data_IF_512491185109
#
_entry.id   IF_512491185109
#
_cell.length_a   1.000
_cell.length_b   1.000
_cell.length_c   1.000
_cell.angle_alpha   90.00
_cell.angle_beta   90.00
_cell.angle_gamma   90.00
#
_symmetry.space_group_name_H-M   'P 1'
#
loop_
_entity.id
_entity.type
_entity.pdbx_description
1 polymer ?
#
# COMPACT_ATOMS: atom_id res chain seq x y z
N UNK A 1 13.38 -14.83 -6.50
CA UNK A 1 14.18 -13.11 -6.60
C UNK A 1 13.94 -12.67 -5.05
N UNK A 2 15.02 -12.62 -4.17
CA UNK A 2 14.70 -12.06 -3.06
C UNK A 2 16.56 -12.11 -2.36
N UNK A 3 17.41 -10.89 -2.69
CA UNK A 3 18.54 -11.06 -2.83
C UNK A 3 19.26 -10.17 -1.36
N UNK A 4 18.32 -10.14 -0.35
CA UNK A 4 18.73 -10.21 0.83
C UNK A 4 18.74 -10.64 1.63
N UNK A 5 18.78 -10.72 3.14
CA UNK A 5 18.08 -11.62 4.49
C UNK A 5 16.82 -10.24 5.36
N UNK A 6 16.53 -9.26 4.80
CA UNK A 6 15.61 -7.90 5.18
C UNK A 6 14.74 -8.24 5.24
N UNK A 7 14.37 -8.22 6.37
CA UNK A 7 12.39 -7.57 6.60
C UNK A 7 11.94 -6.93 5.81
N UNK A 8 12.33 -6.99 4.57
CA UNK A 8 11.14 -6.19 3.38
C UNK A 8 9.92 -6.20 3.24
N UNK A 9 9.30 -4.65 3.28
CA UNK A 9 7.93 -4.30 2.48
C UNK A 9 8.04 -3.61 1.15
N UNK A 10 7.72 -4.25 0.30
CA UNK A 10 8.20 -3.48 -1.13
C UNK A 10 6.56 -2.68 -1.64
N UNK A 11 5.86 -1.85 -1.45
CA UNK A 11 4.61 -1.21 -1.99
C UNK A 11 4.95 -0.56 -3.24
N UNK A 12 3.83 -0.59 -4.17
CA UNK A 12 3.62 -0.24 -5.89
C UNK A 12 2.85 0.36 -5.83
N UNK A 13 2.59 1.35 -5.70
CA UNK A 13 1.58 2.32 -5.86
C UNK A 13 1.37 2.68 -7.45
N UNK A 14 0.15 2.64 -8.17
CA UNK A 14 0.30 3.46 -9.31
C UNK A 14 0.38 4.85 -9.46
N UNK A 15 0.00 5.67 -10.52
CA UNK A 15 0.30 7.07 -11.01
C UNK A 15 -0.14 7.62 -9.47
N UNK A 16 0.85 8.58 -9.17
CA UNK A 16 0.54 9.65 -8.23
C UNK A 16 -0.09 10.75 -8.65
N UNK A 17 -0.89 11.52 -7.67
CA UNK A 17 -0.91 12.84 -7.59
C UNK A 17 -1.16 13.50 -6.43
N UNK A 18 -1.09 14.61 -6.66
CA UNK A 18 -1.79 15.94 -5.03
C UNK A 18 -2.80 15.98 -5.34
N UNK A 19 -3.74 15.23 -4.31
CA UNK A 19 -4.72 15.48 -3.55
C UNK A 19 -5.10 15.08 -2.72
N UNK A 20 -5.77 15.63 -1.69
CA UNK A 20 -6.00 14.88 -0.37
C UNK A 20 -6.84 13.45 -0.24
N UNK A 21 -6.09 12.83 0.86
CA UNK A 21 -6.23 11.28 1.31
C UNK A 21 -7.68 11.31 1.41
N UNK A 22 -8.40 10.37 1.14
CA UNK A 22 -9.57 9.50 1.75
C UNK A 22 -9.38 8.45 2.71
N UNK A 23 -8.76 7.86 3.04
CA UNK A 23 -8.24 6.70 3.57
C UNK A 23 -8.64 5.48 3.16
N UNK A 24 -9.14 5.04 1.80
CA UNK A 24 -9.39 3.85 1.54
C UNK A 24 -7.93 3.95 0.50
N UNK A 25 -7.95 2.00 0.00
CA UNK A 25 -7.62 1.82 -0.44
C UNK A 25 -8.11 0.31 -1.61
N UNK A 26 -7.25 -0.02 -2.61
CA UNK A 26 -7.28 -1.33 -2.75
C UNK A 26 -5.92 -1.91 -3.42
N UNK A 27 -5.85 -3.27 -2.31
CA UNK A 27 -4.28 -3.87 -2.79
C UNK A 27 -4.72 -4.83 -3.81
N UNK A 28 -3.53 -5.61 -4.55
CA UNK A 28 -3.46 -6.58 -5.53
C UNK A 28 -4.00 -5.71 -6.70
N UNK A 29 -3.61 -4.90 -7.01
CA UNK A 29 -4.64 -4.60 -8.54
C UNK A 29 -3.90 -4.70 -9.82
N UNK A 30 -4.84 -5.04 -10.48
CA UNK A 30 -4.00 -5.34 -11.92
C UNK A 30 -4.26 -4.13 -12.84
N UNK A 31 -5.26 -3.45 -12.39
CA UNK A 31 -6.14 -2.37 -13.40
C UNK A 31 -5.03 -1.15 -12.69
N UNK A 32 -4.12 -0.26 -13.17
CA UNK A 32 -3.75 0.75 -12.75
C UNK A 32 -4.64 2.08 -12.80
N UNK A 33 -4.87 2.19 -11.54
CA UNK A 33 -5.45 3.52 -10.72
C UNK A 33 -4.47 4.68 -10.51
N UNK A 34 -4.96 5.99 -9.76
CA UNK A 34 -4.55 6.87 -9.33
C UNK A 34 -4.31 6.31 -7.20
N UNK A 35 -3.30 7.12 -6.74
CA UNK A 35 -2.96 7.56 -5.45
C UNK A 35 -3.20 8.70 -5.37
N UNK A 36 -3.47 9.05 -4.18
CA UNK A 36 -2.95 10.71 -3.34
C UNK A 36 -1.56 10.32 -3.16
N UNK A 37 -0.86 11.38 -2.78
CA UNK A 37 0.71 10.93 -2.48
C UNK A 37 0.46 10.72 -0.91
N UNK A 38 -0.44 11.57 0.16
CA UNK A 38 -0.59 12.12 1.50
C UNK A 38 -1.28 10.51 1.50
N UNK A 39 -1.51 9.48 0.61
CA UNK A 39 -3.00 7.96 0.82
C UNK A 39 -1.64 6.91 1.00
N UNK A 40 -0.87 7.35 0.17
CA UNK A 40 0.52 6.61 0.14
C UNK A 40 1.63 6.48 1.10
N UNK A 41 1.66 7.68 1.44
CA UNK A 41 2.60 8.25 3.12
C UNK A 41 1.95 7.42 4.25
N UNK A 42 0.15 7.17 4.46
CA UNK A 42 -0.30 6.68 5.22
C UNK A 42 -0.55 5.06 5.40
N UNK A 43 -0.50 4.62 4.29
CA UNK A 43 -0.34 3.07 4.24
C UNK A 43 1.31 2.76 4.58
N UNK A 44 2.11 3.66 3.88
CA UNK A 44 3.53 3.45 4.43
C UNK A 44 3.88 3.43 5.89
N UNK A 45 3.05 4.56 6.41
CA UNK A 45 3.39 4.69 7.53
C UNK A 45 2.64 3.63 8.80
N UNK A 46 1.38 3.16 8.61
CA UNK A 46 0.39 2.35 8.99
C UNK A 46 0.98 0.73 8.60
N UNK A 47 1.59 0.43 7.29
CA UNK A 47 2.56 -0.86 7.56
C UNK A 47 3.86 -0.87 9.00
N UNK A 48 4.22 -0.37 8.94
CA UNK A 48 5.04 -0.74 10.59
C UNK A 48 4.25 -1.11 11.71
N UNK A 49 2.94 -1.73 11.66
CA UNK A 49 2.36 -2.22 12.77
C UNK A 49 2.07 -3.51 12.66
N UNK A 50 2.75 -3.90 10.75
CA UNK A 50 1.88 -5.05 10.74
C UNK A 50 2.86 -6.02 9.74
N UNK A 51 3.10 -6.65 10.40
CA UNK A 51 4.31 -7.68 10.50
C UNK A 51 3.99 -8.76 9.10
N UNK A 52 2.38 -9.04 8.51
CA UNK A 52 1.70 -9.32 8.04
C UNK A 52 2.62 -8.63 6.79
N UNK A 53 2.98 -7.82 6.18
CA UNK A 53 3.30 -7.40 4.96
C UNK A 53 4.84 -7.33 5.01
N UNK A 54 5.93 -8.47 6.07
CA UNK A 54 6.87 -8.81 5.70
C UNK A 54 7.45 -9.54 4.57
N UNK A 55 8.48 -9.30 3.60
CA UNK A 55 9.10 -10.63 2.69
C UNK A 55 7.75 -10.31 1.15
N UNK A 56 6.60 -9.41 1.29
CA UNK A 56 5.93 -9.11 0.55
C UNK A 56 6.04 -7.82 -0.69
N UNK A 57 5.40 -8.36 -2.00
CA UNK A 57 5.50 -6.88 -2.91
C UNK A 57 3.82 -6.75 -2.45
N UNK A 58 3.31 -5.24 -2.59
CA UNK A 58 1.69 -5.11 -2.90
C UNK A 58 1.57 -3.61 -3.51
N UNK A 59 0.92 -4.14 -4.60
CA UNK A 59 0.64 -3.24 -5.35
C UNK A 59 -0.33 -2.15 -5.27
N UNK A 60 -0.97 -1.30 -5.14
CA UNK A 60 -1.66 -0.38 -4.29
C UNK A 60 -2.35 0.54 -5.69
N UNK A 61 -3.66 1.02 -5.17
CA UNK A 61 -4.23 2.18 -6.23
C UNK A 61 -5.39 2.58 -5.33
N UNK A 62 -5.90 4.06 -5.12
CA UNK A 62 -7.20 4.37 -4.76
C UNK A 62 -8.29 3.15 -4.64
N UNK A 63 -8.98 3.19 -4.19
CA UNK A 63 -10.05 1.97 -4.16
C UNK A 63 -11.47 2.58 -2.79
N UNK A 64 -12.13 1.40 -2.55
CA UNK A 64 -13.16 1.56 -1.26
C UNK A 64 -12.66 1.28 0.05
N UNK A 65 -11.81 0.50 0.30
CA UNK A 65 -11.62 -0.31 1.03
C UNK A 65 -10.73 0.64 2.33
N UNK A 66 -10.98 0.91 3.74
CA UNK A 66 -10.62 1.97 4.44
C UNK A 66 -8.71 0.93 4.66
N UNK A 67 -8.03 1.72 4.44
CA UNK A 67 -6.37 1.79 4.91
C UNK A 67 -6.37 0.11 6.10
N UNK A 68 -6.42 0.96 7.20
CA UNK A 68 -6.50 -0.49 8.25
C UNK A 68 -7.29 -1.74 7.86
N UNK A 69 -8.13 -2.04 7.06
CA UNK A 69 -9.22 -3.04 6.87
C UNK A 69 -8.10 -3.79 5.77
N UNK A 70 -7.65 -2.60 4.71
CA UNK A 70 -6.81 -3.68 3.70
C UNK A 70 -5.59 -4.00 4.38
N UNK A 71 -5.17 -3.59 5.52
CA UNK A 71 -3.71 -3.83 5.74
C UNK A 71 -3.80 -4.97 6.44
N UNK A 72 -4.95 -5.49 7.23
CA UNK A 72 -5.16 -6.53 8.08
C UNK A 72 -5.50 -7.87 7.23
N UNK A 73 -6.01 -7.39 5.65
CA UNK A 73 -6.14 -8.48 5.60
C UNK A 73 -4.96 -8.81 4.20
N UNK A 74 -4.17 -8.71 4.14
CA UNK A 74 -2.91 -8.68 3.49
C UNK A 74 -2.28 -10.26 3.94
#
# INVERSE_FOLDING_TARGET
MDQSDLNYTILQPSRLMEAPADGKVRFGVENLGENSIDGVADVLAQMLDHSNTIGIVIRMSGGETPIPEALSKI
#
